data_IF_372339269316
#
_entry.id   IF_372339269316
#
_cell.length_a   1.000
_cell.length_b   1.000
_cell.length_c   1.000
_cell.angle_alpha   90.00
_cell.angle_beta   90.00
_cell.angle_gamma   90.00
#
_symmetry.space_group_name_H-M   'P 1'
#
loop_
_entity.id
_entity.type
_entity.pdbx_description
1 polymer ?
#
# COMPACT_ATOMS: atom_id res chain seq x y z
N UNK A 1 -4.24 -3.12 -4.00
CA UNK A 1 -2.83 -2.61 -4.47
C UNK A 1 -2.19 -3.26 -4.98
N UNK A 2 -2.54 -4.13 -6.53
CA UNK A 2 -1.91 -5.35 -7.01
C UNK A 2 -2.73 -6.32 -6.24
N UNK A 3 -1.49 -7.71 -6.73
CA UNK A 3 -1.91 -8.72 -6.30
C UNK A 3 -3.18 -9.28 -6.01
N UNK A 4 -4.10 -9.35 -6.89
CA UNK A 4 -5.71 -9.57 -6.70
C UNK A 4 -5.65 -11.23 -6.91
N UNK A 5 -4.45 -12.09 -7.28
CA UNK A 5 -4.73 -13.24 -7.29
C UNK A 5 -3.03 -13.84 -7.31
N UNK A 6 -3.09 -15.32 -7.86
CA UNK A 6 -1.79 -15.65 -7.27
C UNK A 6 -0.64 -15.77 -8.65
N UNK A 7 -1.15 -15.81 -10.56
CA UNK A 7 -0.02 -16.14 -11.16
C UNK A 7 -0.66 -15.48 -12.54
N UNK A 8 -1.78 -14.70 -12.77
CA UNK A 8 -1.85 -13.70 -13.65
C UNK A 8 -3.24 -14.31 -14.82
N UNK A 9 -3.63 -15.23 -14.28
CA UNK A 9 -4.93 -16.09 -15.00
C UNK A 9 -6.15 -15.32 -15.24
N UNK A 10 -6.12 -15.38 -16.79
CA UNK A 10 -7.93 -14.77 -16.86
C UNK A 10 -8.60 -15.29 -15.92
N UNK A 11 -8.61 -16.75 -15.65
CA UNK A 11 -9.83 -17.32 -14.73
C UNK A 11 -9.61 -17.11 -13.47
N UNK A 12 -8.58 -16.34 -12.74
CA UNK A 12 -8.57 -16.06 -11.51
C UNK A 12 -8.90 -14.87 -11.59
N UNK A 13 -9.12 -13.83 -12.67
CA UNK A 13 -9.60 -12.61 -12.61
C UNK A 13 -11.10 -13.10 -12.54
N UNK A 14 -11.70 -13.83 -13.45
CA UNK A 14 -12.85 -14.57 -13.23
C UNK A 14 -13.47 -14.70 -11.91
N UNK A 15 -12.73 -15.74 -11.17
CA UNK A 15 -13.14 -16.31 -9.59
C UNK A 15 -12.71 -15.12 -8.45
N UNK A 16 -11.70 -14.22 -8.62
CA UNK A 16 -11.51 -13.45 -7.45
C UNK A 16 -12.00 -12.31 -8.11
N UNK A 17 -12.16 -11.33 -9.14
CA UNK A 17 -12.69 -9.98 -9.36
C UNK A 17 -14.51 -10.04 -10.11
N UNK A 18 -15.10 -10.87 -11.14
CA UNK A 18 -15.41 -10.65 -11.93
C UNK A 18 -16.97 -11.68 -11.27
N UNK A 19 -16.81 -12.51 -10.30
CA UNK A 19 -18.10 -12.79 -9.52
C UNK A 19 -18.08 -14.16 -10.05
N UNK A 20 -17.35 -15.15 -11.14
CA UNK A 20 -17.62 -16.36 -11.23
C UNK A 20 -17.71 -16.94 -10.41
N UNK A 21 -18.46 -18.43 -10.11
CA UNK A 21 -17.83 -19.19 -8.95
C UNK A 21 -16.62 -20.20 -9.78
N UNK A 22 -15.80 -20.97 -9.23
CA UNK A 22 -15.07 -21.87 -9.32
C UNK A 22 -15.58 -23.31 -9.03
N UNK A 23 -15.27 -24.35 -9.45
CA UNK A 23 -15.97 -25.33 -8.71
C UNK A 23 -15.58 -25.86 -8.05
N UNK A 24 -14.46 -25.61 -7.31
CA UNK A 24 -13.55 -25.75 -5.65
C UNK A 24 -13.91 -24.35 -4.73
N UNK A 25 -14.65 -23.72 -4.84
CA UNK A 25 -15.83 -22.57 -4.14
C UNK A 25 -16.89 -22.48 -3.81
N UNK A 26 -17.63 -22.00 -3.04
CA UNK A 26 -19.31 -21.94 -3.08
C UNK A 26 -19.60 -20.65 -3.95
N UNK A 27 -18.55 -19.69 -3.91
CA UNK A 27 -18.82 -18.72 -4.70
C UNK A 27 -17.68 -18.05 -5.33
N UNK A 28 -17.77 -17.19 -6.31
CA UNK A 28 -16.67 -15.97 -6.88
C UNK A 28 -16.84 -14.88 -6.23
N UNK A 29 -15.51 -13.95 -6.36
CA UNK A 29 -15.31 -12.54 -5.40
C UNK A 29 -15.47 -11.75 -6.58
N UNK A 30 -16.56 -10.96 -6.39
CA UNK A 30 -16.70 -9.68 -6.92
C UNK A 30 -15.99 -8.64 -6.58
N UNK A 31 -15.34 -7.81 -7.54
CA UNK A 31 -14.45 -6.41 -7.22
C UNK A 31 -15.99 -5.68 -6.84
N UNK A 32 -14.96 -4.38 -5.36
CA UNK A 32 -16.48 -3.80 -5.17
C UNK A 32 -16.36 -2.56 -6.22
N UNK A 33 -18.03 -2.09 -6.76
CA UNK A 33 -17.96 -1.64 -7.87
C UNK A 33 -18.49 0.43 -6.72
N UNK A 34 -17.69 1.02 -6.74
CA UNK A 34 -17.89 2.57 -6.08
C UNK A 34 -18.89 3.08 -6.79
N UNK A 35 -20.14 4.02 -6.44
CA UNK A 35 -21.07 4.63 -7.08
C UNK A 35 -20.68 5.65 -8.22
N UNK A 36 -19.26 6.00 -8.26
CA UNK A 36 -19.00 6.87 -9.12
C UNK A 36 -17.56 6.44 -10.24
N UNK A 37 -16.93 5.54 -9.16
CA UNK A 37 -16.05 4.67 -10.23
C UNK A 37 -15.00 3.89 -9.05
N UNK A 38 -14.15 2.66 -9.79
CA UNK A 38 -13.70 2.23 -9.59
C UNK A 38 -12.06 1.70 -9.94
N UNK A 39 -11.14 1.96 -9.16
CA UNK A 39 -9.58 2.15 -9.92
C UNK A 39 -9.19 0.86 -9.61
N UNK A 40 -7.82 0.37 -10.33
CA UNK A 40 -6.58 -0.59 -9.81
C UNK A 40 -5.51 -0.33 -10.20
N UNK A 41 -4.65 -0.69 -9.57
CA UNK A 41 -3.24 -0.77 -9.95
C UNK A 41 -2.78 -2.39 -9.95
N UNK A 42 -2.18 -2.47 -10.58
CA UNK A 42 -1.52 -4.00 -10.74
C UNK A 42 -0.12 -4.30 -9.53
N UNK A 43 -0.04 -5.17 -8.96
CA UNK A 43 1.26 -5.67 -8.51
C UNK A 43 2.19 -6.65 -9.33
N UNK A 44 3.15 -7.82 -8.94
CA UNK A 44 4.17 -8.53 -9.36
C UNK A 44 3.45 -9.53 -9.75
N UNK A 45 2.39 -10.36 -9.34
CA UNK A 45 1.59 -11.65 -9.19
C UNK A 45 0.77 -11.25 -10.96
N UNK A 46 -0.04 -9.85 -11.13
CA UNK A 46 -0.87 -8.95 -12.48
C UNK A 46 0.58 -9.74 -13.77
N UNK A 47 1.93 -9.58 -13.22
CA UNK A 47 2.94 -10.05 -14.71
C UNK A 47 3.42 -11.19 -14.33
N UNK A 48 2.73 -12.00 -13.79
CA UNK A 48 3.58 -13.56 -13.79
C UNK A 48 2.33 -14.48 -15.41
N UNK A 49 1.89 -13.80 -15.84
CA UNK A 49 1.14 -14.41 -17.17
C UNK A 49 1.18 -13.21 -17.87
N UNK A 50 2.39 -12.48 -17.84
CA UNK A 50 2.84 -11.31 -18.43
C UNK A 50 1.50 -10.04 -18.61
N UNK A 51 0.41 -9.96 -17.61
CA UNK A 51 -0.74 -8.86 -17.69
C UNK A 51 -1.74 -9.18 -18.55
N UNK A 52 -1.82 -10.25 -18.71
CA UNK A 52 -3.21 -10.94 -19.88
C UNK A 52 -4.06 -10.95 -19.17
N UNK A 53 -4.61 -11.11 -17.93
CA UNK A 53 -5.53 -11.19 -16.44
C UNK A 53 -6.38 -9.59 -16.80
N UNK A 54 -4.85 -8.98 -16.18
CA UNK A 54 -5.38 -8.11 -15.54
C UNK A 54 -5.50 -6.98 -16.99
N UNK A 55 -5.04 -6.84 -17.70
CA UNK A 55 -5.42 -5.96 -18.83
C UNK A 55 -7.04 -6.42 -19.72
N UNK A 56 -6.81 -7.35 -19.95
CA UNK A 56 -7.70 -8.12 -20.99
C UNK A 56 -8.95 -8.19 -20.25
N UNK A 57 -8.63 -8.41 -19.19
CA UNK A 57 -10.20 -9.29 -18.23
C UNK A 57 -10.52 -7.90 -17.25
N UNK A 58 -9.71 -7.99 -16.66
CA UNK A 58 -10.01 -6.80 -15.26
C UNK A 58 -10.06 -5.20 -15.92
N UNK A 59 -9.48 -4.85 -15.88
CA UNK A 59 -9.05 -2.91 -16.82
C UNK A 59 -10.29 -2.36 -17.28
N UNK A 60 -10.63 -3.83 -17.93
CA UNK A 60 -12.23 -3.14 -19.02
C UNK A 60 -13.52 -2.86 -18.02
N UNK A 61 -13.61 -3.59 -16.96
CA UNK A 61 -14.56 -3.53 -15.86
C UNK A 61 -14.19 -2.38 -14.80
N UNK A 62 -13.48 -1.66 -15.00
CA UNK A 62 -13.20 -0.62 -14.11
C UNK A 62 -13.11 0.34 -14.91
N UNK A 63 -13.22 1.70 -13.85
CA UNK A 63 -12.89 2.92 -14.42
C UNK A 63 -14.35 3.93 -13.69
N UNK A 64 -14.62 5.31 -14.60
CA UNK A 64 -15.78 5.99 -14.00
C UNK A 64 -17.24 5.02 -14.55
N UNK A 65 -18.18 5.25 -13.24
CA UNK A 65 -19.64 4.96 -13.45
C UNK A 65 -20.44 5.74 -13.59
N UNK A 66 -21.81 5.09 -14.12
CA UNK A 66 -22.71 6.20 -13.95
C UNK A 66 -23.31 6.05 -12.92
N UNK A 67 -23.72 6.70 -11.61
CA UNK A 67 -24.49 6.02 -10.38
C UNK A 67 -25.52 6.00 -10.43
N UNK A 68 -26.21 5.52 -11.76
CA UNK A 68 -27.68 5.26 -11.90
C UNK A 68 -27.93 4.06 -12.43
N UNK A 69 -26.60 3.90 -12.87
CA UNK A 69 -26.16 2.28 -13.22
C UNK A 69 -24.68 2.17 -13.60
N UNK A 70 -24.26 0.61 -12.59
CA UNK A 70 -23.12 -0.13 -11.84
C UNK A 70 -22.53 -1.10 -12.83
N UNK A 71 -23.56 -1.34 -13.93
CA UNK A 71 -22.93 -2.78 -14.51
C UNK A 71 -22.11 -2.82 -15.64
N UNK A 72 -21.78 -1.14 -16.13
CA UNK A 72 -20.33 -1.08 -16.90
C UNK A 72 -20.04 -0.04 -16.71
N UNK A 73 -18.53 0.29 -17.05
CA UNK A 73 -18.17 1.49 -17.25
C UNK A 73 -18.83 2.87 -18.15
N UNK A 74 -18.95 3.67 -17.71
CA UNK A 74 -18.91 4.73 -19.09
C UNK A 74 -17.29 5.41 -19.51
N UNK A 75 -16.54 4.99 -18.75
CA UNK A 75 -14.74 5.30 -19.18
C UNK A 75 -14.41 4.60 -18.34
N UNK A 76 -13.95 3.51 -18.87
CA UNK A 76 -12.74 2.11 -18.66
C UNK A 76 -11.53 3.03 -18.06
N UNK A 77 -10.97 2.47 -17.24
CA UNK A 77 -9.69 2.83 -16.96
C UNK A 77 -8.81 2.02 -18.07
N UNK A 78 -8.27 2.77 -19.22
CA UNK A 78 -7.00 2.43 -19.84
C UNK A 78 -5.76 1.86 -19.55
N UNK A 79 -5.37 2.38 -18.63
CA UNK A 79 -3.71 2.45 -18.01
C UNK A 79 -3.72 1.67 -16.92
N UNK A 80 -2.54 1.40 -16.43
CA UNK A 80 -2.30 0.61 -15.03
C UNK A 80 -2.22 1.88 -14.32
N UNK A 81 -2.31 2.69 -14.10
CA UNK A 81 -1.81 4.76 -13.33
C UNK A 81 -3.06 5.00 -14.03
N UNK A 82 -3.30 5.84 -12.69
CA UNK A 82 -4.17 6.83 -12.69
C UNK A 82 -3.97 7.78 -11.68
N UNK A 83 -5.03 9.30 -12.00
CA UNK A 83 -4.91 10.59 -11.13
C UNK A 83 -6.22 10.66 -10.66
N UNK A 84 -6.38 10.80 -9.60
CA UNK A 84 -7.79 11.72 -9.17
C UNK A 84 -7.15 12.55 -8.27
N UNK A 85 -8.26 13.93 -8.48
CA UNK A 85 -7.75 14.97 -7.68
C UNK A 85 -9.16 16.10 -7.32
N UNK A 86 -8.73 16.92 -6.40
CA UNK A 86 -9.70 17.93 -6.10
C UNK A 86 -8.76 19.19 -5.81
N UNK A 87 -9.63 20.26 -5.41
CA UNK A 87 -9.10 21.47 -4.92
C UNK A 87 -7.84 21.46 -3.71
N UNK A 88 -7.71 20.17 -3.04
CA UNK A 88 -6.22 20.28 -1.87
C UNK A 88 -5.71 18.88 -2.26
N UNK A 89 -6.24 18.00 -3.09
CA UNK A 89 -5.35 16.59 -3.17
C UNK A 89 -5.13 16.62 -4.37
N UNK A 90 -4.40 15.49 -4.58
CA UNK A 90 -4.34 14.49 -5.39
C UNK A 90 -3.42 13.34 -5.14
N UNK A 91 -4.74 11.99 -6.10
CA UNK A 91 -4.19 10.86 -5.56
C UNK A 91 -3.46 10.00 -6.39
N UNK A 92 -2.69 9.30 -6.84
CA UNK A 92 -2.02 8.77 -8.16
C UNK A 92 -1.98 7.59 -7.69
N UNK A 93 -2.38 6.40 -8.77
CA UNK A 93 -2.18 5.33 -8.75
C UNK A 93 -0.95 4.75 -9.48
N UNK A 94 0.14 4.37 -8.71
CA UNK A 94 1.53 3.96 -9.88
C UNK A 94 1.59 2.25 -10.31
N UNK A 95 2.20 1.63 -11.36
CA UNK A 95 2.11 0.98 -11.75
C UNK A 95 3.59 0.54 -11.17
N UNK A 96 3.74 -0.71 -10.13
CA UNK A 96 5.02 -0.40 -9.79
C UNK A 96 5.19 -2.39 -10.15
N UNK A 97 4.53 -2.70 -10.42
CA UNK A 97 4.20 -4.22 -10.65
C UNK A 97 4.88 -4.82 -12.38
N UNK A 98 4.89 -3.96 -13.32
CA UNK A 98 5.37 -3.68 -14.77
C UNK A 98 7.03 -4.32 -14.84
N UNK A 99 7.51 -3.81 -14.30
CA UNK A 99 9.08 -4.35 -14.13
C UNK A 99 9.62 -5.20 -12.97
N UNK A 100 8.79 -5.51 -12.16
CA UNK A 100 8.40 -6.17 -11.23
C UNK A 100 9.22 -7.90 -11.48
N UNK A 101 8.80 -8.45 -12.67
CA UNK A 101 9.13 -9.64 -13.08
C UNK A 101 9.65 -9.81 -14.54
N UNK A 102 10.96 -10.40 -14.44
CA UNK A 102 11.76 -10.60 -15.55
C UNK A 102 11.85 -12.40 -15.57
N UNK A 103 12.22 -13.04 -16.87
CA UNK A 103 12.62 -14.60 -16.72
C UNK A 103 13.11 -15.26 -16.28
N UNK A 104 14.42 -14.09 -15.67
CA UNK A 104 15.64 -14.61 -14.62
C UNK A 104 15.26 -14.35 -13.51
N UNK A 105 14.29 -13.61 -13.16
CA UNK A 105 14.17 -13.28 -11.67
C UNK A 105 12.31 -12.73 -11.37
N UNK A 106 12.24 -14.12 -10.85
CA UNK A 106 11.27 -13.44 -9.52
C UNK A 106 10.80 -12.46 -9.10
N UNK A 107 10.51 -11.29 -8.59
CA UNK A 107 10.35 -10.28 -7.58
C UNK A 107 12.31 -9.48 -7.88
N UNK A 108 12.16 -8.54 -9.29
CA UNK A 108 13.16 -7.97 -9.25
C UNK A 108 13.18 -6.80 -8.25
N UNK A 109 14.59 -7.07 -8.16
CA UNK A 109 14.87 -5.74 -6.84
C UNK A 109 15.22 -4.42 -7.00
N UNK A 110 15.29 -4.36 -8.58
CA UNK A 110 15.42 -2.60 -9.14
C UNK A 110 14.01 -2.62 -9.93
N UNK A 111 12.72 -2.50 -9.28
CA UNK A 111 11.57 -1.84 -9.95
C UNK A 111 12.00 -0.55 -10.92
N UNK A 112 11.61 -0.13 -11.73
CA UNK A 112 11.83 1.03 -12.66
C UNK A 112 9.72 1.18 -13.04
N UNK A 113 9.62 2.23 -12.66
CA UNK A 113 8.40 3.18 -13.17
C UNK A 113 8.67 2.97 -15.09
N UNK A 114 7.86 2.24 -15.84
CA UNK A 114 7.74 2.24 -16.92
C UNK A 114 8.04 4.07 -17.60
N UNK A 115 8.75 4.10 -19.05
CA UNK A 115 8.88 5.57 -19.42
C UNK A 115 7.48 5.75 -19.69
N UNK A 116 6.92 5.47 -20.43
CA UNK A 116 4.94 6.33 -20.43
C UNK A 116 4.70 6.88 -19.16
N UNK A 117 4.60 5.84 -18.12
CA UNK A 117 4.10 6.21 -16.79
C UNK A 117 4.80 7.46 -16.55
N UNK A 118 6.38 7.92 -16.63
CA UNK A 118 7.62 8.85 -16.02
C UNK A 118 7.10 9.53 -16.89
N UNK A 119 6.59 9.77 -18.46
CA UNK A 119 6.40 10.92 -19.11
C UNK A 119 5.02 11.33 -18.95
N UNK A 120 4.16 10.72 -18.48
CA UNK A 120 2.90 10.88 -18.12
C UNK A 120 2.76 11.52 -16.83
N UNK A 121 3.62 11.38 -15.69
CA UNK A 121 3.81 11.94 -14.34
C UNK A 121 4.34 13.44 -14.60
N UNK A 122 5.55 13.66 -15.75
CA UNK A 122 5.63 14.76 -15.66
C UNK A 122 4.83 15.97 -16.85
N UNK A 123 4.52 15.21 -17.96
CA UNK A 123 3.57 16.51 -19.03
C UNK A 123 1.63 16.38 -18.64
N UNK A 124 1.73 15.13 -18.18
CA UNK A 124 -0.03 15.45 -17.77
C UNK A 124 -0.41 15.48 -16.67
N UNK A 125 0.51 14.89 -15.46
CA UNK A 125 -0.13 15.28 -13.82
C UNK A 125 0.91 16.59 -13.74
N UNK A 126 2.07 16.91 -14.32
CA UNK A 126 2.98 18.24 -13.88
C UNK A 126 3.35 18.21 -12.88
N UNK A 127 4.13 16.74 -12.35
CA UNK A 127 5.46 16.47 -11.51
C UNK A 127 6.42 17.04 -12.14
N UNK A 128 7.04 17.94 -11.27
CA UNK A 128 8.74 18.09 -11.69
C UNK A 128 9.24 19.10 -10.33
N UNK A 129 10.55 18.58 -9.98
CA UNK A 129 11.18 19.60 -9.03
C UNK A 129 10.56 20.91 -8.54
N UNK A 130 10.25 21.96 -9.86
CA UNK A 130 9.67 23.25 -9.82
C UNK A 130 8.41 23.64 -9.69
N UNK A 131 7.63 22.34 -9.31
CA UNK A 131 6.49 22.37 -9.85
C UNK A 131 5.26 23.54 -8.54
N UNK A 132 4.82 24.14 -9.02
CA UNK A 132 4.25 25.36 -8.66
C UNK A 132 2.76 24.58 -7.96
N UNK A 133 2.28 23.64 -7.56
CA UNK A 133 1.11 23.02 -7.15
C UNK A 133 1.26 22.66 -6.23
N UNK A 134 0.42 23.60 -5.41
CA UNK A 134 0.23 23.12 -3.58
C UNK A 134 -0.89 22.14 -3.08
N UNK A 135 -1.26 21.30 -4.06
CA UNK A 135 -2.12 20.16 -3.59
C UNK A 135 -1.06 19.21 -2.53
N UNK A 136 -2.02 18.54 -1.49
CA UNK A 136 -1.19 17.33 -0.97
C UNK A 136 -1.32 16.15 -2.02
N UNK A 137 0.19 15.54 -1.93
CA UNK A 137 -0.06 14.45 -2.70
C UNK A 137 -0.30 13.20 -2.12
N UNK A 138 -0.77 12.02 -2.88
CA UNK A 138 -1.16 10.83 -2.19
C UNK A 138 -0.24 9.94 -3.21
N UNK A 139 0.49 8.60 -3.13
CA UNK A 139 1.12 7.78 -4.38
C UNK A 139 0.35 6.65 -3.69
N UNK A 140 -0.13 5.77 -3.93
CA UNK A 140 -0.46 4.39 -4.22
C UNK A 140 0.43 3.76 -5.50
N UNK A 141 1.32 2.22 -4.60
CA UNK A 141 1.78 1.60 -5.52
C UNK A 141 1.82 0.25 -4.55
N UNK A 142 2.45 -0.74 -5.14
CA UNK A 142 2.15 -2.25 -4.89
C UNK A 142 3.09 -2.16 -4.10
N UNK A 143 3.81 -2.29 -4.80
CA UNK A 143 5.74 -2.36 -4.39
C UNK A 143 5.92 -1.42 -3.09
N UNK A 144 6.54 -1.59 -1.63
CA UNK A 144 6.72 -0.81 -0.71
C UNK A 144 8.01 0.18 -1.12
N UNK A 145 7.84 1.59 -0.43
CA UNK A 145 9.11 2.42 -0.55
C UNK A 145 10.19 1.72 0.47
N UNK A 146 9.19 1.76 1.64
CA UNK A 146 10.11 0.68 2.91
C UNK A 146 9.44 -0.25 3.37
N UNK A 147 10.55 -0.82 4.46
CA UNK A 147 9.82 -2.45 4.88
C UNK A 147 10.69 -2.56 6.25
N UNK A 148 9.77 -2.79 6.97
CA UNK A 148 10.37 -2.83 8.56
C UNK A 148 11.01 -4.37 8.91
N UNK A 149 10.00 -5.37 7.55
CA UNK A 149 10.23 -6.89 7.81
C UNK A 149 11.59 -7.19 7.12
N UNK A 150 11.87 -8.43 6.15
CA UNK A 150 12.65 -8.68 5.91
C UNK A 150 12.99 -8.54 3.91
N UNK A 151 11.94 -7.98 3.71
CA UNK A 151 11.79 -7.11 2.13
C UNK A 151 12.65 -6.38 1.95
N UNK A 152 13.55 -6.22 0.65
CA UNK A 152 14.38 -5.50 0.21
C UNK A 152 13.39 -4.09 -0.23
N UNK A 153 13.25 -3.21 0.11
CA UNK A 153 12.25 -2.08 -0.67
C UNK A 153 12.85 -2.09 -1.59
N UNK A 154 12.20 -1.61 -3.24
CA UNK A 154 12.68 -1.60 -4.38
C UNK A 154 13.11 -0.64 -4.71
N UNK A 155 14.13 0.46 -4.99
CA UNK A 155 15.24 1.44 -4.79
C UNK A 155 15.45 2.39 -5.96
N UNK A 156 15.02 2.00 -7.43
CA UNK A 156 14.84 2.68 -8.24
C UNK A 156 13.70 3.49 -8.91
N UNK A 157 12.50 2.57 -8.90
CA UNK A 157 11.53 4.17 -8.37
C UNK A 157 11.39 5.18 -7.52
N UNK A 158 11.98 4.92 -6.34
CA UNK A 158 12.16 5.88 -5.27
C UNK A 158 13.02 6.88 -5.78
N UNK A 159 13.37 6.59 -6.19
CA UNK A 159 14.65 7.70 -7.12
C UNK A 159 13.81 8.37 -8.00
N UNK A 160 13.03 7.94 -9.16
CA UNK A 160 12.56 8.49 -10.05
C UNK A 160 10.93 9.29 -9.52
N UNK A 161 10.75 9.05 -8.44
CA UNK A 161 9.72 9.59 -7.56
C UNK A 161 10.19 11.15 -7.20
N UNK A 162 11.72 10.86 -6.23
CA UNK A 162 12.60 11.73 -5.58
C UNK A 162 12.35 13.04 -7.09
N UNK A 163 12.86 12.50 -8.17
CA UNK A 163 13.80 13.03 -9.04
C UNK A 163 12.13 14.60 -9.78
N UNK A 164 10.86 14.07 -9.45
CA UNK A 164 10.08 14.39 -10.05
C UNK A 164 9.12 15.58 -8.59
N UNK A 165 9.92 15.62 -7.73
CA UNK A 165 9.32 16.74 -6.57
C UNK A 165 10.20 17.56 -6.08
N UNK A 166 9.65 18.76 -5.32
CA UNK A 166 10.71 19.64 -4.72
C UNK A 166 11.67 19.28 -3.60
N UNK A 167 12.54 19.36 -3.82
CA UNK A 167 13.37 18.98 -2.43
C UNK A 167 12.62 19.24 -1.09
N UNK A 168 12.62 18.17 -0.45
CA UNK A 168 12.16 18.32 1.05
C UNK A 168 10.22 18.56 0.84
N UNK A 169 9.79 18.18 -0.26
CA UNK A 169 8.54 17.83 -0.30
C UNK A 169 7.80 16.70 0.51
N UNK A 170 6.68 17.13 1.49
CA UNK A 170 6.28 15.63 2.53
C UNK A 170 5.37 15.04 1.14
N UNK A 171 5.22 14.19 1.05
CA UNK A 171 4.29 13.08 0.38
C UNK A 171 3.60 12.12 1.39
N UNK A 172 2.31 11.38 1.11
CA UNK A 172 1.91 10.68 2.02
C UNK A 172 2.28 9.11 0.64
N UNK A 173 2.29 8.06 1.18
CA UNK A 173 2.92 7.19 0.10
C UNK A 173 1.90 5.67 1.18
N UNK A 174 1.35 4.73 0.14
CA UNK A 174 0.53 3.79 0.61
C UNK A 174 0.87 3.20 -0.32
N UNK A 175 1.08 1.41 0.20
CA UNK A 175 1.60 0.47 -0.69
C UNK A 175 0.22 -0.92 -0.30
N UNK A 176 1.15 -2.13 -1.24
CA UNK A 176 0.75 -3.23 -1.05
C UNK A 176 2.16 -4.06 -0.27
N UNK A 177 1.91 -5.53 -1.29
CA UNK A 177 2.49 -6.16 -1.09
C UNK A 177 3.25 -7.16 -0.24
N UNK A 178 3.87 -6.65 1.00
CA UNK A 178 3.82 -7.14 1.93
C UNK A 178 3.16 -7.86 2.62
N UNK A 179 1.80 -7.86 2.35
CA UNK A 179 0.39 -8.36 3.05
C UNK A 179 0.21 -8.19 4.68
N UNK A 180 0.45 -6.82 5.09
CA UNK A 180 0.23 -6.59 6.03
C UNK A 180 -0.25 -4.92 6.41
N UNK A 181 -0.61 -4.79 7.73
CA UNK A 181 -1.18 -3.04 8.03
C UNK A 181 -0.28 -2.65 9.02
N UNK A 182 0.23 -1.90 8.54
CA UNK A 182 1.71 -0.59 9.05
C UNK A 182 1.56 0.57 8.61
N UNK A 183 2.32 1.01 9.98
CA UNK A 183 2.38 2.65 9.95
C UNK A 183 3.63 3.05 10.54
N UNK A 184 4.48 3.92 9.34
CA UNK A 184 5.21 4.57 9.62
C UNK A 184 5.53 5.96 10.11
N UNK A 185 6.56 6.49 11.44
CA UNK A 185 6.52 7.90 11.01
C UNK A 185 7.16 8.84 10.19
N UNK A 186 6.91 10.12 9.77
CA UNK A 186 7.41 10.84 9.14
C UNK A 186 8.98 10.60 8.96
N UNK A 187 9.65 10.49 7.89
CA UNK A 187 11.05 10.40 7.38
C UNK A 187 11.40 10.73 5.91
N UNK A 188 12.44 10.77 6.23
CA UNK A 188 13.43 11.46 4.94
C UNK A 188 14.35 10.12 4.96
N UNK A 189 14.39 9.96 3.27
CA UNK A 189 15.34 8.37 2.88
C UNK A 189 16.02 9.29 2.44
N UNK A 190 17.19 8.48 1.67
CA UNK A 190 18.22 9.08 0.47
C UNK A 190 17.97 7.70 -0.67
N UNK A 191 17.94 8.04 -1.56
CA UNK A 191 17.35 7.46 -3.07
C UNK A 191 18.56 6.74 -3.10
N UNK A 192 18.71 5.65 -4.33
CA UNK A 192 19.96 5.52 -5.11
C UNK A 192 20.88 6.11 -6.03
N UNK A 193 20.16 7.65 -6.04
CA UNK A 193 20.25 8.76 -6.98
C UNK A 193 20.79 9.59 -5.94
N UNK A 194 21.33 9.69 -4.59
CA UNK A 194 21.43 10.37 -3.59
C UNK A 194 20.96 11.76 -3.73
N UNK A 195 18.84 11.48 -4.02
CA UNK A 195 18.30 12.53 -3.63
C UNK A 195 17.43 12.20 -2.39
N UNK A 196 16.97 12.74 -1.89
CA UNK A 196 16.14 12.71 -0.50
C UNK A 196 14.48 12.94 -0.98
N UNK A 197 14.11 11.78 -0.63
CA UNK A 197 12.51 11.35 -0.45
C UNK A 197 11.91 11.75 1.09
N UNK A 198 10.98 12.55 0.92
CA UNK A 198 9.89 12.64 2.35
C UNK A 198 8.80 12.47 2.34
N UNK A 199 8.17 11.36 3.19
CA UNK A 199 7.27 10.46 3.16
C UNK A 199 6.68 10.48 4.62
N UNK A 200 5.31 9.98 4.56
CA UNK A 200 4.67 8.93 5.50
C UNK A 200 4.26 8.09 4.79
N UNK A 201 4.52 6.61 5.48
CA UNK A 201 4.41 5.77 4.76
C UNK A 201 3.24 4.72 5.60
N UNK A 202 3.02 3.59 4.73
CA UNK A 202 1.21 2.87 5.42
C UNK A 202 1.33 1.73 4.27
N UNK A 203 1.71 0.77 5.00
CA UNK A 203 1.44 -0.35 4.27
C UNK A 203 0.24 -1.02 4.56
N UNK A 204 -0.89 -1.50 3.92
CA UNK A 204 -2.37 -1.12 3.45
C UNK A 204 -2.33 -2.59 2.70
N UNK A 205 -1.70 -3.50 2.43
CA UNK A 205 -1.60 -5.00 1.94
C UNK A 205 -2.51 -5.99 2.45
N UNK A 206 -3.51 -5.74 3.91
CA UNK A 206 -4.11 -6.82 4.73
C UNK A 206 -5.11 -6.90 3.95
N UNK A 207 -5.77 -6.75 2.42
CA UNK A 207 -6.79 -6.60 1.84
C UNK A 207 -7.50 -8.53 1.42
N UNK A 208 -6.55 -9.12 1.23
CA UNK A 208 -7.35 -10.34 0.29
C UNK A 208 -6.11 -11.45 0.37
N UNK A 209 -4.86 -11.13 0.58
CA UNK A 209 -4.08 -13.00 1.07
C UNK A 209 -4.31 -12.73 2.43
N UNK A 210 -3.73 -14.00 2.77
CA UNK A 210 -3.42 -14.56 4.45
C UNK A 210 -2.50 -13.28 4.74
N UNK A 211 -2.71 -12.52 5.90
CA UNK A 211 -1.84 -12.11 6.60
C UNK A 211 -1.17 -13.02 7.77
N UNK A 212 0.04 -12.99 7.63
CA UNK A 212 0.69 -13.85 8.42
C UNK A 212 1.24 -13.19 9.51
N UNK A 213 0.05 -13.99 10.45
CA UNK A 213 0.37 -13.28 11.97
C UNK A 213 1.76 -13.89 12.47
N UNK A 214 2.51 -13.02 13.43
CA UNK A 214 3.73 -13.01 14.20
C UNK A 214 5.06 -12.85 13.84
N UNK A 215 4.94 -12.43 12.10
CA UNK A 215 6.57 -11.65 12.31
C UNK A 215 7.11 -10.66 12.65
N UNK A 216 7.92 -11.07 13.29
CA UNK A 216 8.31 -9.70 13.80
C UNK A 216 9.29 -8.76 12.99
N UNK A 217 8.69 -7.44 13.23
CA UNK A 217 9.67 -6.61 12.27
C UNK A 217 11.12 -6.21 12.67
N UNK A 218 11.56 -6.46 11.47
CA UNK A 218 13.46 -6.53 12.11
C UNK A 218 14.05 -5.17 11.83
N UNK A 219 13.81 -4.39 11.30
CA UNK A 219 14.35 -2.94 10.85
C UNK A 219 13.43 -1.78 11.92
N UNK A 220 12.55 -2.27 12.53
CA UNK A 220 11.74 -1.32 13.34
C UNK A 220 12.11 -0.06 13.56
N UNK A 221 12.85 0.45 13.96
CA UNK A 221 13.98 1.62 14.49
C UNK A 221 14.25 1.80 13.25
N UNK A 222 15.07 1.46 12.57
CA UNK A 222 15.24 1.97 11.04
C UNK A 222 14.41 2.40 10.57
N UNK A 223 13.26 1.85 10.15
CA UNK A 223 12.00 2.86 9.62
C UNK A 223 11.53 3.14 10.24
N UNK A 224 11.59 3.76 11.49
CA UNK A 224 10.17 4.41 12.24
C UNK A 224 9.10 3.38 12.55
N UNK A 225 8.64 2.36 12.43
CA UNK A 225 7.72 1.70 12.43
C UNK A 225 7.02 2.39 13.56
N UNK A 226 5.01 2.54 13.71
CA UNK A 226 4.84 3.00 14.50
C UNK A 226 3.71 2.52 14.97
N UNK A 227 3.01 1.66 14.04
CA UNK A 227 2.03 0.59 14.41
C UNK A 227 1.50 -0.54 13.30
N UNK A 228 1.36 -1.65 13.87
CA UNK A 228 1.43 -2.94 12.95
C UNK A 228 0.28 -3.90 13.51
N UNK A 229 -0.45 -4.25 12.66
CA UNK A 229 -1.34 -5.01 12.94
C UNK A 229 -0.64 -6.76 12.89
N UNK A 230 -0.56 -7.40 13.95
CA UNK A 230 -0.18 -8.95 14.28
C UNK A 230 -0.90 -9.57 14.87
N UNK A 231 -2.39 -9.11 15.09
CA UNK A 231 -3.89 -9.63 15.84
C UNK A 231 -3.64 -11.56 14.95
N UNK A 232 -4.17 -12.21 16.27
CA UNK A 232 -4.71 -13.50 15.55
C UNK A 232 -5.52 -13.82 15.34
N UNK A 233 -6.09 -14.32 14.66
CA UNK A 233 -7.77 -14.69 14.73
C UNK A 233 -8.09 -16.74 14.18
N UNK A 234 -6.93 -17.03 13.50
CA UNK A 234 -7.22 -18.31 13.52
C UNK A 234 -6.03 -19.03 13.10
N UNK A 235 -6.07 -20.41 13.11
CA UNK A 235 -4.81 -21.50 12.86
C UNK A 235 -5.42 -21.95 11.66
N UNK A 236 -4.71 -21.81 10.62
CA UNK A 236 -5.30 -22.86 9.23
C UNK A 236 -4.15 -23.98 9.20
N UNK A 237 -5.14 -24.84 9.45
CA UNK A 237 -4.65 -26.51 9.30
C UNK A 237 -4.36 -26.94 7.60
N UNK A 238 -3.12 -27.14 7.29
CA UNK A 238 -3.65 -28.03 5.60
C UNK A 238 -2.60 -28.91 5.93
N UNK A 239 -2.57 -29.70 5.05
CA UNK A 239 -1.60 -31.03 4.24
C UNK A 239 -0.28 -30.68 4.17
N UNK A 240 -0.08 -29.34 3.93
CA UNK A 240 1.30 -28.54 3.38
C UNK A 240 1.92 -27.40 4.36
N UNK A 241 0.74 -26.75 5.28
CA UNK A 241 1.42 -25.35 6.14
C UNK A 241 0.36 -25.57 7.06
N UNK A 242 1.30 -26.93 8.09
CA UNK A 242 0.30 -26.97 9.75
C UNK A 242 0.73 -25.75 10.51
N UNK A 243 -0.37 -25.57 11.04
CA UNK A 243 -0.42 -24.42 12.10
C UNK A 243 -0.07 -23.05 11.56
N UNK A 244 -0.69 -22.57 10.36
CA UNK A 244 -0.44 -21.63 9.74
C UNK A 244 -1.03 -20.33 10.39
N UNK A 245 -0.37 -19.20 11.12
CA UNK A 245 -1.00 -17.89 11.26
C UNK A 245 -1.86 -17.13 10.63
N UNK A 246 -3.33 -16.97 10.77
CA UNK A 246 -4.29 -16.35 9.87
C UNK A 246 -4.33 -14.82 10.78
N UNK A 247 -4.24 -13.42 10.56
CA UNK A 247 -4.16 -12.16 10.68
C UNK A 247 -5.45 -11.64 9.85
N UNK A 248 -6.26 -11.10 10.57
CA UNK A 248 -7.43 -9.67 10.26
C UNK A 248 -7.33 -9.44 8.59
N UNK A 249 -8.11 -9.84 8.13
CA UNK A 249 -8.00 -8.43 6.65
C UNK A 249 -8.89 -7.22 6.76
N UNK A 250 -8.91 -6.61 6.40
CA UNK A 250 -8.89 -4.81 6.49
C UNK A 250 -8.75 -4.22 5.09
N UNK A 251 -9.52 -2.97 5.69
CA UNK A 251 -8.97 -1.76 4.27
C UNK A 251 -8.93 -0.66 4.82
N UNK A 252 -8.49 0.45 4.09
CA UNK A 252 -8.97 1.57 4.61
C UNK A 252 -9.89 2.75 3.90
N UNK A 253 -11.13 3.92 4.39
CA UNK A 253 -11.43 4.69 3.86
C UNK A 253 -11.00 5.67 3.90
N UNK A 254 -10.56 6.75 2.84
CA UNK A 254 -10.23 7.92 2.40
C UNK A 254 -11.47 8.63 2.49
N UNK A 255 -11.71 9.76 3.94
CA UNK A 255 -13.06 11.30 3.29
C UNK A 255 -12.09 12.30 3.36
N UNK A 256 -12.24 12.99 2.19
CA UNK A 256 -11.48 14.18 2.11
C UNK A 256 -12.83 15.54 2.28
N UNK A 257 -12.36 16.01 3.43
CA UNK A 257 -12.97 17.40 3.59
C UNK A 257 -12.73 18.71 3.28
N UNK A 258 -13.70 19.69 3.08
CA UNK A 258 -12.93 21.37 3.28
C UNK A 258 -12.80 22.24 3.72
N UNK A 259 -11.92 21.83 5.09
CA UNK A 259 -11.17 23.01 5.83
C UNK A 259 -9.85 22.98 6.10
N UNK A 260 -9.64 24.12 6.11
CA UNK A 260 -7.93 24.47 6.25
C UNK A 260 -7.30 23.43 7.26
N UNK A 261 -7.92 23.03 8.15
CA UNK A 261 -7.25 22.77 9.82
C UNK A 261 -7.13 20.85 9.20
N UNK A 262 -8.21 20.21 8.72
CA UNK A 262 -8.12 18.96 8.57
C UNK A 262 -8.64 18.59 7.19
N UNK A 263 -7.89 18.09 5.87
CA UNK A 263 -8.88 17.89 4.38
C UNK A 263 -8.74 16.11 3.93
N UNK A 264 -8.32 15.65 5.16
CA UNK A 264 -8.43 14.26 4.87
C UNK A 264 -8.39 13.60 6.00
N UNK A 265 -9.29 12.56 6.02
CA UNK A 265 -9.55 11.65 7.67
C UNK A 265 -9.34 10.41 6.92
N UNK A 266 -7.92 9.00 7.74
CA UNK A 266 -8.05 8.06 7.23
C UNK A 266 -8.38 7.13 8.54
N UNK A 267 -9.38 6.63 8.07
CA UNK A 267 -9.97 5.51 8.90
C UNK A 267 -9.32 3.84 8.21
N UNK A 268 -8.59 2.93 9.24
CA UNK A 268 -8.07 1.68 8.84
C UNK A 268 -9.28 0.50 9.48
N UNK A 269 -9.63 0.17 9.05
CA UNK A 269 -10.91 -0.87 9.47
C UNK A 269 -10.00 -2.14 8.92
N UNK A 270 -10.82 -3.52 10.24
CA UNK A 270 -10.62 -4.93 9.89
C UNK A 270 -12.15 -5.75 9.88
N UNK A 271 -12.16 -7.22 9.13
CA UNK A 271 -13.14 -7.64 9.06
C UNK A 271 -13.62 -8.13 10.46
N UNK A 272 -14.72 -8.38 11.11
CA UNK A 272 -15.11 -8.85 11.80
C UNK A 272 -15.21 -10.25 12.16
N UNK A 273 -15.39 -11.04 13.43
CA UNK A 273 -15.61 -12.64 13.44
C UNK A 273 -17.14 -12.33 13.76
N UNK A 274 -17.57 -13.40 13.02
CA UNK A 274 -19.14 -13.89 13.81
C UNK A 274 -19.10 -14.68 14.87
N UNK A 275 -20.15 -14.45 15.50
CA UNK A 275 -20.55 -15.80 16.68
C UNK A 275 -20.20 -17.03 16.43
N UNK A 276 -20.19 -17.51 14.97
CA UNK A 276 -19.82 -18.81 14.27
C UNK A 276 -17.87 -18.59 14.47
N UNK A 277 -17.79 -17.62 14.12
CA UNK A 277 -16.16 -17.66 14.21
C UNK A 277 -15.87 -17.29 12.56
N UNK A 278 -16.28 -17.01 12.13
CA UNK A 278 -16.25 -16.75 10.51
C UNK A 278 -15.64 -14.98 10.30
N UNK A 279 -14.86 -14.97 9.22
CA UNK A 279 -14.83 -13.42 8.99
C UNK A 279 -16.07 -12.59 8.01
N UNK A 280 -16.58 -11.47 8.80
CA UNK A 280 -17.33 -11.04 7.97
C UNK A 280 -16.67 -9.55 7.75
N UNK A 281 -17.80 -8.77 7.16
CA UNK A 281 -17.66 -7.00 6.72
C UNK A 281 -19.08 -6.40 7.06
N UNK A 282 -19.47 -7.09 7.83
CA UNK A 282 -20.76 -6.43 8.83
C UNK A 282 -19.61 -5.81 10.09
N UNK A 283 -19.88 -4.65 10.27
CA UNK A 283 -19.90 -4.06 11.39
C UNK A 283 -18.37 -3.95 11.68
N UNK A 284 -17.71 -3.80 10.65
CA UNK A 284 -15.93 -3.62 10.55
C UNK A 284 -15.18 -3.23 11.81
N UNK A 285 -14.44 -3.86 12.21
CA UNK A 285 -13.78 -3.07 13.33
C UNK A 285 -12.67 -1.99 12.88
N UNK A 286 -12.65 -0.84 13.38
CA UNK A 286 -12.20 0.46 13.50
C UNK A 286 -11.09 0.66 14.32
N UNK A 287 -9.70 0.40 13.88
CA UNK A 287 -8.41 0.17 14.34
C UNK A 287 -7.83 1.26 14.67
N UNK A 288 -8.03 2.43 13.88
CA UNK A 288 -6.87 3.47 13.98
C UNK A 288 -7.57 4.78 12.72
N UNK A 289 -7.83 5.51 13.12
CA UNK A 289 -7.83 7.08 12.38
C UNK A 289 -6.87 7.90 12.13
N UNK A 290 -6.95 8.91 11.00
CA UNK A 290 -5.36 9.84 10.69
C UNK A 290 -6.42 10.90 10.34
N UNK A 291 -5.67 11.98 10.94
CA UNK A 291 -6.40 13.26 10.41
C UNK A 291 -5.02 14.25 9.33
N UNK A 292 -5.39 14.52 8.48
CA UNK A 292 -4.24 14.87 7.80
C UNK A 292 -4.46 16.54 7.30
N UNK A 293 -3.48 17.22 6.96
CA UNK A 293 -3.84 18.59 6.02
C UNK A 293 -2.22 18.85 5.22
N UNK A 294 -2.40 19.95 4.49
CA UNK A 294 -1.58 20.13 3.49
C UNK A 294 -1.27 21.82 3.72
N UNK A 295 -0.12 22.04 3.84
CA UNK A 295 0.63 23.06 4.24
C UNK A 295 0.76 24.00 3.11
N UNK A 296 0.91 25.46 2.90
CA UNK A 296 0.83 26.51 1.68
C UNK A 296 1.74 26.00 1.13
N UNK A 297 3.08 25.44 1.24
CA UNK A 297 3.96 24.81 0.52
C UNK A 297 3.54 23.21 -0.24
N UNK A 298 2.28 22.91 0.09
CA UNK A 298 1.56 21.14 -0.62
C UNK A 298 2.47 20.32 0.33
N UNK A 299 3.03 20.62 1.58
CA UNK A 299 3.22 19.61 2.32
C UNK A 299 2.25 18.83 3.20
N UNK A 300 2.41 17.28 2.54
CA UNK A 300 1.23 16.78 3.98
C UNK A 300 1.99 16.93 5.20
N UNK A 301 0.93 17.13 5.91
CA UNK A 301 1.02 16.94 7.51
C UNK A 301 -0.08 15.98 8.40
N UNK A 302 0.35 15.05 8.89
CA UNK A 302 -0.15 14.59 9.77
C UNK A 302 -0.67 15.38 11.28
N UNK A 303 -1.80 15.25 11.65
CA UNK A 303 -2.71 16.54 12.30
C UNK A 303 -3.00 15.68 13.98
N UNK A 304 -3.31 14.32 13.91
CA UNK A 304 -3.47 13.40 14.61
C UNK A 304 -3.60 12.03 13.84
N UNK A 305 -3.24 10.89 14.92
CA UNK A 305 -3.16 9.96 15.04
C UNK A 305 -3.98 8.85 16.15
N UNK A 306 -4.86 8.03 15.69
CA UNK A 306 -5.95 7.48 17.03
C UNK A 306 -5.95 6.45 17.05
N UNK A 307 -5.50 5.17 17.88
CA UNK A 307 -5.82 4.09 17.89
C UNK A 307 -7.24 3.53 18.80
N UNK A 308 -8.07 2.63 18.15
CA UNK A 308 -9.06 2.63 19.15
C UNK A 308 -9.07 1.01 19.11
N UNK A 309 -8.26 0.64 18.95
CA UNK A 309 -7.80 -1.38 19.22
C UNK A 309 -6.86 -1.03 19.93
N UNK A 310 -6.78 -1.52 21.39
CA UNK A 310 -5.26 -2.19 22.23
C UNK A 310 -5.10 -2.90 21.66
N UNK A 311 -5.41 -4.13 20.94
CA UNK A 311 -4.66 -5.31 20.25
C UNK A 311 -3.61 -4.61 18.96
N UNK A 312 -3.69 -3.48 18.52
CA UNK A 312 -3.21 -3.17 17.91
C UNK A 312 -1.96 -2.86 18.35
N UNK A 313 -0.60 -3.25 17.94
CA UNK A 313 0.66 -3.09 18.07
C UNK A 313 1.21 -1.80 18.12
N UNK A 314 1.88 -1.34 19.17
CA UNK A 314 2.49 0.39 18.52
C UNK A 314 3.56 -0.20 19.51
N UNK A 315 4.90 0.66 18.62
CA UNK A 315 6.27 0.35 18.60
C UNK A 315 6.87 1.47 19.38
N UNK A 316 7.29 1.21 20.25
CA UNK A 316 8.18 2.40 21.04
C UNK A 316 9.75 2.42 20.65
N UNK A 317 10.32 3.54 20.35
CA UNK A 317 11.61 3.51 20.34
C UNK A 317 12.44 4.69 21.06
N UNK A 318 12.75 3.83 22.19
CA UNK A 318 13.65 4.52 22.95
C UNK A 318 14.77 5.72 22.66
N UNK A 319 14.66 6.87 22.54
CA UNK A 319 15.70 7.54 22.49
C UNK A 319 16.83 7.42 23.61
N UNK A 320 17.70 7.19 22.43
CA UNK A 320 19.15 6.77 23.71
C UNK A 320 19.27 5.90 24.67
N UNK A 321 20.10 4.54 23.80
CA UNK A 321 21.37 3.86 24.90
C UNK A 321 22.40 4.21 23.59
N UNK A 322 23.16 5.43 24.73
CA UNK A 322 24.38 5.68 24.16
C UNK A 322 25.27 4.43 23.80
N UNK A 323 26.21 4.87 22.99
CA UNK A 323 26.93 3.72 22.43
C UNK A 323 28.03 2.93 23.63
N UNK A 324 27.84 1.73 24.17
CA UNK A 324 28.27 1.13 24.55
C UNK A 324 29.96 1.37 25.13
N UNK A 325 30.69 2.07 26.03
CA UNK A 325 31.92 2.39 26.09
C UNK A 325 32.78 1.00 25.97
N UNK A 326 33.01 0.94 25.19
CA UNK A 326 34.15 0.34 24.96
C UNK A 326 34.88 -0.59 26.21
N UNK A 327 34.75 -1.91 27.13
CA UNK A 327 34.99 -2.42 27.90
C UNK A 327 36.96 -2.52 28.01
N UNK A 328 37.52 -2.13 28.64
CA UNK A 328 38.90 -1.72 28.62
C UNK A 328 39.75 -3.47 28.96
N UNK A 329 40.24 -3.60 27.55
CA UNK A 329 41.09 -4.83 27.29
C UNK A 329 41.54 -5.17 28.55
N UNK A 330 41.28 -6.39 29.17
CA UNK A 330 42.27 -7.00 30.35
C UNK A 330 43.15 -7.57 29.79
N UNK A 331 44.35 -6.87 29.68
CA UNK A 331 45.66 -7.89 29.68
C UNK A 331 45.55 -8.82 30.70
N UNK A 332 45.85 -9.76 30.41
CA UNK A 332 46.28 -11.00 31.25
C UNK A 332 47.37 -11.23 30.45
N UNK A 333 48.28 -11.63 31.36
CA UNK A 333 49.77 -11.99 31.47
C UNK A 333 49.70 -13.35 31.53
N UNK A 334 50.09 -14.44 31.06
CA UNK A 334 51.20 -15.60 32.01
C UNK A 334 51.76 -15.90 30.55
#
# INVERSE_FOLDING_TARGET
LGDIYYVGLPSEIQHCCLGRKPEWADQGVRWPIGKYGSFTIPGNHEFYSRGFGYYDYFLPNLGLFNPDNLTEPIHSQKTSYWLLENDQWRIIGLDTGYDSFSLLNIDNSSIKLPDQLMNWLINIVGLNSQMNDKRGLIFFSHHQVLSAWNEKPNTDFQSQIASLLPEGRTILFLWGHEHRLSFYEKQTIKTSSNQSLTFYGRCIGNSGFPTLAKELPKKSRETKLLFYDDRLYHFHNNLFLPDLPLGYNGYATMKFINTDQISLIIQYKTLSLTNDGQLTHENPTLLLEEQWSVDINGNVLLNNIQSFNNQLTRTVHSDSIQPKTKRPTCCTTL
#
